data_IF_911059334008
#
_entry.id   IF_911059334008
#
_cell.length_a   1.000
_cell.length_b   1.000
_cell.length_c   1.000
_cell.angle_alpha   90.00
_cell.angle_beta   90.00
_cell.angle_gamma   90.00
#
_symmetry.space_group_name_H-M   'P 1'
#
loop_
_entity.id
_entity.type
_entity.pdbx_description
1 polymer ?
#
# COMPACT_ATOMS: atom_id res chain seq x y z
N UNK A 1 6.13 -5.56 6.28
CA UNK A 1 4.89 -5.66 6.30
C UNK A 1 4.33 -5.03 5.10
N UNK A 2 4.95 -3.71 4.35
CA UNK A 2 4.40 -2.74 3.16
C UNK A 2 4.16 -3.99 2.02
N UNK A 3 5.45 -4.16 1.81
CA UNK A 3 5.98 -4.96 0.56
C UNK A 3 5.57 -6.76 0.24
N UNK A 4 5.25 -6.91 1.19
CA UNK A 4 4.13 -8.36 1.95
C UNK A 4 2.70 -8.11 1.37
N UNK A 5 2.16 -7.43 2.19
CA UNK A 5 0.90 -6.85 1.82
C UNK A 5 0.17 -6.36 0.52
N UNK A 6 1.10 -5.72 -0.17
CA UNK A 6 1.23 -5.00 -1.59
C UNK A 6 1.29 -6.65 -2.59
N UNK A 7 2.24 -7.03 -2.37
CA UNK A 7 2.29 -8.21 -3.05
C UNK A 7 0.98 -9.68 -3.43
N UNK A 8 0.52 -9.62 -2.08
CA UNK A 8 -0.67 -10.05 -1.39
C UNK A 8 -1.54 -10.13 -2.25
N UNK A 9 -2.38 -8.56 -1.98
CA UNK A 9 -3.34 -7.59 -2.53
C UNK A 9 -3.35 -7.63 -4.27
N UNK A 10 -1.96 -7.86 -4.69
CA UNK A 10 -2.03 -8.26 -5.78
C UNK A 10 -1.85 -9.39 -6.83
N UNK A 11 -1.74 -10.52 -6.25
CA UNK A 11 -1.99 -11.67 -6.23
C UNK A 11 -3.66 -12.80 -5.60
N UNK A 12 -4.12 -11.33 -5.47
CA UNK A 12 -5.57 -11.44 -4.92
C UNK A 12 -5.43 -12.61 -3.40
N UNK A 13 -4.37 -12.51 -3.02
CA UNK A 13 -4.34 -13.69 -1.80
C UNK A 13 -4.69 -12.70 -0.30
N UNK A 14 -6.46 -12.55 -0.38
CA UNK A 14 -6.91 -11.58 0.55
C UNK A 14 -7.04 -12.41 1.95
N UNK A 15 -7.00 -13.67 1.77
CA UNK A 15 -7.30 -14.93 3.04
C UNK A 15 -5.61 -14.67 3.50
N UNK A 16 -4.61 -14.24 2.98
CA UNK A 16 -3.56 -14.14 3.59
C UNK A 16 -3.25 -12.97 4.48
N UNK A 17 -4.16 -12.24 4.51
CA UNK A 17 -4.00 -10.70 5.08
C UNK A 17 -4.68 -10.70 6.18
N UNK A 18 -5.40 -11.97 6.47
CA UNK A 18 -6.08 -11.82 7.96
C UNK A 18 -4.65 -12.15 9.32
N UNK A 19 -4.81 -10.96 10.65
CA UNK A 19 -3.68 -10.77 11.24
C UNK A 19 -3.14 -9.20 11.17
N UNK A 20 -2.14 -9.13 9.61
CA UNK A 20 -1.74 -8.15 8.91
C UNK A 20 -2.78 -7.22 9.28
N UNK A 21 -4.01 -6.91 8.81
CA UNK A 21 -4.68 -5.90 8.07
C UNK A 21 -5.66 -6.04 9.19
N UNK A 22 -6.65 -4.58 9.31
CA UNK A 22 -7.66 -4.62 10.03
C UNK A 22 -8.89 -5.60 9.54
N UNK A 23 -9.95 -5.89 10.51
CA UNK A 23 -11.00 -6.20 9.50
C UNK A 23 -11.95 -5.63 8.96
N UNK A 24 -11.93 -4.28 9.30
CA UNK A 24 -12.87 -3.05 8.47
C UNK A 24 -12.44 -3.04 7.20
N UNK A 25 -10.70 -2.78 6.97
CA UNK A 25 -9.92 -2.96 5.80
C UNK A 25 -9.87 -3.96 4.95
N UNK A 26 -9.99 -5.32 5.58
CA UNK A 26 -10.19 -6.26 4.99
C UNK A 26 -11.07 -6.35 3.93
N UNK A 27 -12.36 -5.80 4.54
CA UNK A 27 -13.41 -6.41 4.02
C UNK A 27 -13.67 -5.03 3.04
N UNK A 28 -13.32 -3.74 3.11
CA UNK A 28 -13.17 -2.87 2.07
C UNK A 28 -12.14 -3.27 0.73
N UNK A 29 -11.15 -4.05 1.01
CA UNK A 29 -9.96 -4.14 0.00
C UNK A 29 -10.32 -5.63 -0.65
N UNK A 30 -11.69 -6.61 -0.22
CA UNK A 30 -11.63 -7.71 -0.84
C UNK A 30 -12.66 -7.01 -2.15
N UNK A 31 -14.04 -6.08 -1.68
CA UNK A 31 -14.65 -5.43 -2.46
C UNK A 31 -13.78 -4.76 -4.08
N UNK A 32 -12.96 -3.73 -3.57
CA UNK A 32 -12.18 -3.23 -4.72
C UNK A 32 -11.31 -4.25 -5.05
N UNK A 33 -10.52 -4.73 -4.40
CA UNK A 33 -9.27 -5.73 -5.59
C UNK A 33 -10.01 -6.69 -6.37
N UNK A 34 -11.45 -6.84 -6.41
CA UNK A 34 -12.22 -7.50 -6.83
C UNK A 34 -12.77 -7.02 -8.34
N UNK A 35 -13.35 -5.85 -8.15
CA UNK A 35 -13.50 -4.79 -9.70
C UNK A 35 -11.85 -4.27 -10.16
N UNK A 36 -10.85 -4.53 -9.79
CA UNK A 36 -10.18 -3.83 -10.27
C UNK A 36 -9.52 -4.55 -11.34
N UNK A 37 -9.16 -3.50 -12.68
CA UNK A 37 -8.69 -4.28 -13.61
C UNK A 37 -6.85 -5.11 -13.40
N UNK A 38 -6.90 -5.86 -14.31
CA UNK A 38 -5.39 -6.69 -14.10
C UNK A 38 -4.66 -6.01 -14.15
N UNK A 39 -4.49 -5.09 -15.03
CA UNK A 39 -2.73 -3.77 -15.02
C UNK A 39 -2.84 -2.88 -13.37
N UNK A 40 -3.73 -2.91 -13.24
CA UNK A 40 -4.33 -1.73 -12.02
C UNK A 40 -3.59 -2.61 -10.91
N UNK A 41 -3.76 -3.45 -10.39
CA UNK A 41 -3.45 -4.86 -9.64
C UNK A 41 -2.31 -5.53 -9.51
N UNK A 42 -1.83 -5.82 -10.86
CA UNK A 42 -0.18 -5.62 -10.77
C UNK A 42 0.60 -4.62 -10.23
N UNK A 43 -0.12 -3.74 -11.14
CA UNK A 43 0.47 -2.36 -10.15
C UNK A 43 0.73 -2.47 -8.55
N UNK A 44 -0.05 -2.95 -7.77
CA UNK A 44 0.06 -2.84 -6.50
C UNK A 44 1.33 -3.30 -6.17
N UNK A 45 2.03 -4.75 -6.80
CA UNK A 45 3.03 -4.99 -6.31
C UNK A 45 4.36 -4.01 -6.08
N UNK A 46 5.13 -4.28 -4.54
CA UNK A 46 6.08 -3.51 -4.43
C UNK A 46 7.01 -4.15 -3.60
N UNK A 47 8.25 -4.70 -4.68
CA UNK A 47 8.91 -5.19 -4.30
C UNK A 47 10.01 -4.45 -3.39
N UNK A 48 10.48 -4.77 -2.07
CA UNK A 48 11.28 -4.20 -1.24
C UNK A 48 12.42 -3.31 -1.89
N UNK A 49 12.94 -3.86 -3.02
CA UNK A 49 13.90 -3.02 -3.48
C UNK A 49 13.14 -2.23 -4.75
N UNK A 50 12.21 -2.43 -5.39
CA UNK A 50 11.96 -1.07 -6.06
C UNK A 50 11.21 0.09 -5.05
N UNK A 51 11.05 -0.05 -3.60
CA UNK A 51 10.77 1.27 -2.69
C UNK A 51 11.46 1.97 -2.98
N UNK A 52 11.81 3.24 -3.15
CA UNK A 52 12.83 4.44 -3.63
C UNK A 52 12.84 5.17 -2.90
N UNK A 53 12.08 5.84 -2.14
CA UNK A 53 11.70 6.28 -0.92
C UNK A 53 10.62 5.85 0.07
N UNK A 54 10.40 6.45 1.29
CA UNK A 54 9.68 6.20 2.33
C UNK A 54 9.91 7.13 3.38
N UNK A 55 8.56 8.02 3.95
CA UNK A 55 8.73 8.55 4.86
C UNK A 55 7.87 8.25 5.73
N UNK A 56 7.33 8.70 7.27
CA UNK A 56 6.36 8.73 8.27
C UNK A 56 5.68 10.70 7.90
N UNK A 57 4.54 10.13 7.78
CA UNK A 57 3.20 11.25 8.03
C UNK A 57 2.86 10.97 9.57
N UNK A 58 1.98 11.28 9.45
CA UNK A 58 1.30 11.46 11.26
C UNK A 58 1.17 10.34 12.02
N UNK A 59 2.04 10.70 13.46
CA UNK A 59 2.12 9.64 14.62
C UNK A 59 1.36 10.02 15.59
N UNK A 60 0.05 9.42 15.47
CA UNK A 60 -1.15 9.54 16.96
C UNK A 60 -0.85 8.81 17.82
N UNK A 61 -0.95 9.32 19.16
CA UNK A 61 -0.88 7.92 20.25
C UNK A 61 -2.22 8.52 20.87
N UNK A 62 -3.07 7.64 20.79
CA UNK A 62 -4.65 7.98 21.72
C UNK A 62 -4.97 6.37 22.82
N UNK A 63 -5.96 7.11 23.34
CA UNK A 63 -6.81 6.15 24.25
C UNK A 63 -7.84 5.93 24.08
N UNK A 64 -8.24 4.76 23.62
CA UNK A 64 -10.20 4.13 24.03
C UNK A 64 -10.26 4.24 25.44
N UNK A 65 -11.72 3.88 24.93
CA UNK A 65 -12.60 4.68 26.22
C UNK A 65 -12.52 3.42 27.54
N UNK A 66 -12.06 2.25 26.64
CA UNK A 66 -11.35 0.94 28.04
C UNK A 66 -9.91 1.32 28.28
N UNK A 67 -9.32 2.31 28.24
CA UNK A 67 -8.32 2.58 28.77
C UNK A 67 -7.18 1.89 27.67
N UNK A 68 -7.43 1.35 26.79
CA UNK A 68 -6.32 0.96 25.93
C UNK A 68 -5.36 1.94 25.50
N UNK A 69 -4.13 1.15 25.33
CA UNK A 69 -3.24 2.58 24.20
C UNK A 69 -2.88 2.24 22.76
N UNK A 70 -2.59 2.83 22.48
CA UNK A 70 -2.60 2.95 21.42
C UNK A 70 -1.54 4.00 20.65
N UNK A 71 -1.02 3.50 19.13
CA UNK A 71 0.40 4.25 18.54
C UNK A 71 0.04 4.21 16.99
N UNK A 72 -0.48 4.76 16.42
CA UNK A 72 -0.53 4.90 14.66
C UNK A 72 0.39 5.63 14.57
N UNK A 73 1.27 4.98 13.41
CA UNK A 73 1.83 5.73 12.48
C UNK A 73 1.55 5.25 10.99
N UNK A 74 1.29 6.67 9.92
CA UNK A 74 1.03 6.90 8.91
C UNK A 74 2.23 7.13 8.23
N UNK A 75 2.57 6.01 6.93
CA UNK A 75 3.59 5.65 6.88
C UNK A 75 3.20 6.02 4.93
N UNK A 76 3.97 6.61 4.10
CA UNK A 76 4.07 6.92 2.73
C UNK A 76 5.11 6.19 2.12
N UNK A 77 5.21 5.45 1.35
CA UNK A 77 5.73 4.84 0.16
C UNK A 77 5.90 5.35 -1.08
N UNK A 78 7.28 5.71 -1.72
CA UNK A 78 7.34 5.61 -3.06
C UNK A 78 8.13 4.44 -3.76
N UNK A 79 7.34 3.60 -4.83
CA UNK A 79 7.91 2.57 -5.64
C UNK A 79 7.86 2.56 -6.81
N UNK A 80 8.64 1.61 -7.42
CA UNK A 80 8.80 1.61 -8.97
C UNK A 80 8.13 0.20 -9.33
N UNK A 81 7.27 0.58 -10.61
CA UNK A 81 6.07 -1.05 -10.75
C UNK A 81 6.83 -0.72 -12.17
N UNK A 82 6.58 -2.30 -12.81
CA UNK A 82 6.43 -2.33 -14.41
C UNK A 82 5.61 -2.64 -14.64
N UNK A 83 3.90 -2.08 -14.46
CA UNK A 83 2.95 -3.16 -14.76
C UNK A 83 2.20 -1.76 -15.86
N UNK A 84 1.56 -2.59 -16.97
CA UNK A 84 1.44 -1.77 -18.21
C UNK A 84 -0.20 -1.20 -17.72
N UNK A 85 0.48 0.35 -17.46
CA UNK A 85 -0.83 1.32 -16.53
C UNK A 85 -1.01 1.83 -18.27
N UNK A 86 -2.61 1.82 -18.31
CA UNK A 86 -2.40 3.34 -19.18
C UNK A 86 -1.85 4.42 -19.62
N UNK A 87 -1.39 5.11 -20.39
CA UNK A 87 -0.66 6.15 -20.78
C UNK A 87 -2.10 7.25 -20.71
N UNK A 88 -1.88 8.30 -19.50
CA UNK A 88 -2.90 9.14 -18.98
C UNK A 88 -3.67 9.94 -20.09
N UNK A 89 -4.78 10.09 -19.64
CA UNK A 89 -6.42 11.43 -20.78
C UNK A 89 -5.87 12.94 -20.13
N UNK A 90 -5.90 13.23 -20.99
CA UNK A 90 -5.37 15.03 -21.00
C UNK A 90 -6.34 15.71 -19.55
N UNK A 91 -5.71 16.07 -18.56
CA UNK A 91 -6.49 16.48 -17.72
C UNK A 91 -6.70 16.05 -15.86
N UNK A 92 -6.04 14.41 -15.75
CA UNK A 92 -5.67 13.69 -14.91
C UNK A 92 -4.43 14.22 -14.13
N UNK A 93 -4.21 13.94 -13.08
CA UNK A 93 -3.00 14.56 -12.20
C UNK A 93 -1.92 13.55 -12.85
N UNK A 94 -0.63 13.71 -13.04
CA UNK A 94 0.56 12.97 -13.73
C UNK A 94 1.29 11.50 -12.67
N UNK A 95 0.94 10.60 -13.40
CA UNK A 95 1.37 9.10 -13.07
C UNK A 95 3.16 9.28 -13.46
N UNK A 96 3.86 9.60 -12.76
CA UNK A 96 5.10 9.61 -13.32
C UNK A 96 6.07 8.46 -14.14
N UNK A 97 5.84 8.45 -15.37
CA UNK A 97 6.81 7.35 -16.36
C UNK A 97 8.16 7.43 -15.79
N UNK A 98 8.84 6.59 -15.58
CA UNK A 98 10.60 6.28 -16.05
C UNK A 98 11.06 5.50 -16.91
N UNK A 99 11.51 5.64 -17.77
CA UNK A 99 12.39 5.08 -18.80
C UNK A 99 13.51 4.57 -18.37
N UNK A 100 14.22 3.24 -18.34
CA UNK A 100 15.52 2.85 -18.23
C UNK A 100 15.90 2.30 -18.92
N UNK A 101 17.05 2.21 -19.40
CA UNK A 101 17.83 1.77 -20.44
C UNK A 101 18.50 2.48 -21.87
N UNK A 102 19.20 1.76 -22.35
CA UNK A 102 19.69 2.73 -23.97
C UNK A 102 18.34 2.43 -25.09
N UNK A 103 18.60 2.42 -26.43
CA UNK A 103 17.97 2.76 -27.77
C UNK A 103 16.80 0.85 -27.49
N UNK A 104 18.10 0.08 -27.00
CA UNK A 104 18.13 -1.42 -27.67
C UNK A 104 16.95 -1.96 -26.00
N UNK A 105 17.12 -1.39 -25.49
CA UNK A 105 16.76 -2.20 -23.47
C UNK A 105 15.31 -1.21 -22.93
N UNK A 106 14.58 -0.36 -23.82
CA UNK A 106 13.35 0.76 -22.95
C UNK A 106 12.88 -0.01 -22.00
N UNK A 107 13.40 -0.08 -20.73
CA UNK A 107 12.15 -0.58 -19.63
C UNK A 107 11.05 0.25 -19.05
N UNK A 108 10.05 0.42 -19.33
CA UNK A 108 9.26 1.60 -18.32
C UNK A 108 8.84 1.16 -17.38
N UNK A 109 9.01 1.81 -16.35
CA UNK A 109 8.44 1.77 -14.69
C UNK A 109 7.31 3.09 -14.19
N UNK A 110 6.54 2.95 -13.60
CA UNK A 110 5.99 3.66 -13.10
C UNK A 110 6.26 4.05 -11.76
N UNK A 111 6.07 5.13 -11.10
CA UNK A 111 6.77 5.83 -10.07
C UNK A 111 5.60 5.81 -9.46
N UNK A 112 5.05 5.11 -8.53
CA UNK A 112 3.67 5.03 -7.46
C UNK A 112 4.03 4.96 -6.62
N UNK A 113 2.63 5.64 -5.58
CA UNK A 113 2.67 6.15 -3.84
C UNK A 113 1.80 4.72 -3.37
N UNK A 114 1.83 4.84 -2.10
CA UNK A 114 1.11 4.26 -0.93
C UNK A 114 0.90 4.94 -0.14
N UNK A 115 -0.24 4.46 1.08
CA UNK A 115 0.17 5.37 2.89
C UNK A 115 -0.51 4.14 3.11
N UNK A 116 0.34 3.45 4.26
CA UNK A 116 -0.40 2.70 5.06
C UNK A 116 -0.28 3.09 6.20
N UNK A 117 -1.20 3.36 7.50
CA UNK A 117 -1.71 3.13 8.95
C UNK A 117 -0.96 1.82 9.29
N UNK A 118 -0.01 1.73 10.36
CA UNK A 118 0.49 0.72 11.08
C UNK A 118 0.31 1.21 12.18
N UNK A 119 -0.96 0.79 13.06
CA UNK A 119 -1.20 0.43 14.46
C UNK A 119 -0.72 -0.48 15.27
N UNK A 120 -0.75 -0.33 16.41
CA UNK A 120 -0.77 -1.16 17.58
C UNK A 120 -1.06 -1.02 18.82
N UNK A 121 -0.92 -1.66 19.76
CA UNK A 121 -1.07 -1.74 20.97
C UNK A 121 0.35 -1.30 21.95
N UNK A 122 -0.25 -0.73 22.91
CA UNK A 122 1.51 -0.91 23.88
C UNK A 122 0.52 -1.05 25.35
N UNK A 123 -0.10 -1.00 25.90
CA UNK A 123 -0.81 -1.54 26.84
C UNK A 123 0.17 -2.65 26.74
N UNK A 124 0.12 -2.47 28.95
CA UNK A 124 0.25 -3.79 29.37
C UNK A 124 0.41 -5.17 29.44
N UNK A 125 0.74 -6.02 28.97
CA UNK A 125 0.23 -7.46 28.68
C UNK A 125 -0.11 -7.54 27.18
N UNK A 126 -0.48 -6.32 26.31
CA UNK A 126 -0.56 -7.08 24.64
C UNK A 126 0.35 -7.27 24.05
N UNK A 127 -0.70 -8.29 22.81
CA UNK A 127 0.43 -8.38 21.97
C UNK A 127 1.53 -7.74 21.28
N UNK A 128 2.58 -7.72 21.16
CA UNK A 128 3.65 -6.49 20.26
C UNK A 128 3.10 -6.45 18.96
N UNK A 129 2.26 -7.03 18.22
CA UNK A 129 1.45 -6.82 16.91
C UNK A 129 1.46 -5.58 16.41
N UNK A 130 1.80 -5.29 14.91
CA UNK A 130 1.36 -4.06 14.11
C UNK A 130 -0.11 -4.75 13.14
N UNK A 131 -0.81 -4.10 13.53
CA UNK A 131 -1.86 -4.08 12.30
C UNK A 131 -2.16 -3.19 11.31
N UNK A 132 -2.33 -3.34 10.12
CA UNK A 132 -2.68 -1.75 9.27
C UNK A 132 -4.25 -1.83 9.09
N UNK A 133 -4.36 -0.70 9.53
CA UNK A 133 -5.57 -0.03 9.65
C UNK A 133 -5.77 0.92 8.94
N UNK A 134 -5.26 1.17 7.52
CA UNK A 134 -6.06 2.16 6.60
C UNK A 134 -4.63 1.53 5.47
N UNK A 135 -5.37 1.25 4.40
CA UNK A 135 -4.42 1.10 3.11
C UNK A 135 -4.70 2.01 1.91
N UNK A 136 -4.30 3.00 1.44
CA UNK A 136 -4.47 3.82 0.38
C UNK A 136 -3.31 3.62 -1.00
N UNK A 137 -4.02 3.63 -2.19
CA UNK A 137 -3.11 3.36 -3.37
C UNK A 137 -3.59 4.34 -4.19
N UNK A 138 -3.52 5.95 -4.00
CA UNK A 138 -3.42 7.29 -5.19
C UNK A 138 -4.18 6.28 -6.57
N UNK A 139 -5.10 6.13 -7.39
CA UNK A 139 -5.13 5.87 -8.43
C UNK A 139 -5.38 4.31 -8.77
N UNK A 140 -5.09 3.59 -7.77
CA UNK A 140 -5.31 2.10 -7.66
C UNK A 140 -6.24 1.67 -6.97
N UNK A 141 -6.34 2.35 -6.09
CA UNK A 141 -7.57 1.71 -4.96
C UNK A 141 -8.28 3.05 -4.43
N UNK A 142 -8.57 3.67 -5.11
CA UNK A 142 -9.68 4.97 -4.85
C UNK A 142 -10.74 4.95 -4.92
#
# INVERSE_FOLDING_TARGET
>A
AFSVVSQLLSQRKLELLDELVSAEVLQVLKEKISLLPDNHRDALAADIDAIMYTTEGDVRIYYDDDGRKFVSILMRFWYLNGANLPDEVPGETKVFQIVFGDESTKEKRHLLTANYEFQREFTEGAKPDWTITRIEHPRLLE
#
